data_IF_752333208053
#
_entry.id   IF_752333208053
#
_cell.length_a   1.000
_cell.length_b   1.000
_cell.length_c   1.000
_cell.angle_alpha   90.00
_cell.angle_beta   90.00
_cell.angle_gamma   90.00
#
_symmetry.space_group_name_H-M   'P 1'
#
loop_
_entity.id
_entity.type
_entity.pdbx_description
1 polymer ?
#
# COMPACT_ATOMS: atom_id res chain seq x y z
N UNK A 1 12.55 -12.82 -4.34
CA UNK A 1 10.97 -12.33 -4.36
C UNK A 1 10.00 -13.09 -5.17
N UNK A 2 11.10 -14.39 -5.76
CA UNK A 2 9.89 -15.54 -5.82
C UNK A 2 9.05 -15.59 -5.24
N UNK A 3 8.87 -16.12 -3.60
CA UNK A 3 7.71 -16.54 -2.50
C UNK A 3 6.56 -15.51 -2.27
N UNK A 4 7.14 -14.15 -2.44
CA UNK A 4 5.81 -12.79 -2.13
C UNK A 4 5.01 -13.17 -3.33
N UNK A 5 5.26 -13.37 -4.91
CA UNK A 5 4.18 -14.06 -5.89
C UNK A 5 3.56 -14.85 -5.58
N UNK A 6 3.81 -15.67 -5.08
CA UNK A 6 2.63 -16.51 -4.75
C UNK A 6 1.61 -15.98 -3.68
N UNK A 7 2.01 -15.54 -2.79
CA UNK A 7 0.78 -14.83 -1.62
C UNK A 7 0.05 -13.74 -1.69
N UNK A 8 0.70 -12.78 -3.20
CA UNK A 8 -0.20 -12.19 -3.65
C UNK A 8 -1.16 -12.50 -4.73
N UNK A 9 -1.31 -13.45 -5.11
CA UNK A 9 -2.28 -14.01 -6.06
C UNK A 9 -3.75 -14.67 -4.96
N UNK A 10 -4.80 -13.74 -5.37
CA UNK A 10 -5.87 -13.58 -4.24
C UNK A 10 -6.05 -12.76 -3.24
N UNK A 11 -4.41 -11.62 -2.94
CA UNK A 11 -4.76 -10.76 -2.50
C UNK A 11 -5.94 -9.55 -3.09
N UNK A 12 -7.21 -9.49 -2.03
CA UNK A 12 -7.79 -8.31 -2.49
C UNK A 12 -7.76 -7.25 -1.59
N UNK A 13 -7.38 -6.52 -1.74
CA UNK A 13 -7.72 -4.83 -1.42
C UNK A 13 -8.59 -4.11 -1.96
N UNK A 14 -9.25 -3.74 -0.54
CA UNK A 14 -10.56 -2.78 -0.60
C UNK A 14 -9.94 -1.84 -0.75
N UNK A 15 -10.56 -0.79 -1.99
CA UNK A 15 -10.26 0.74 -1.93
C UNK A 15 -10.64 1.32 -0.66
N UNK A 16 -12.09 1.15 -0.51
CA UNK A 16 -12.92 1.92 0.63
C UNK A 16 -12.89 1.18 2.04
N UNK A 17 -11.93 0.82 2.39
CA UNK A 17 -12.05 0.28 3.73
C UNK A 17 -13.40 0.87 5.06
N UNK A 18 -12.29 2.00 5.21
CA UNK A 18 -13.61 2.97 6.26
C UNK A 18 -14.44 4.18 5.48
N UNK A 19 -14.93 3.73 4.36
CA UNK A 19 -15.66 4.20 3.09
C UNK A 19 -15.21 5.19 1.99
N UNK A 20 -15.86 6.00 1.67
CA UNK A 20 -15.70 6.30 0.28
C UNK A 20 -14.86 7.52 0.37
N UNK A 21 -13.72 8.11 -0.22
CA UNK A 21 -12.92 9.48 -0.27
C UNK A 21 -13.23 9.83 -1.42
N UNK A 22 -13.74 9.53 -2.89
CA UNK A 22 -14.16 9.88 -3.70
C UNK A 22 -15.46 10.35 -4.13
N UNK A 23 -15.01 11.38 -4.89
CA UNK A 23 -16.88 11.81 -5.54
C UNK A 23 -17.33 11.03 -6.59
N UNK A 24 -18.32 11.41 -7.28
CA UNK A 24 -18.64 10.72 -8.66
C UNK A 24 -17.85 10.15 -9.79
N UNK A 25 -16.89 11.60 -10.10
CA UNK A 25 -16.14 11.46 -11.05
C UNK A 25 -14.33 11.03 -10.32
N UNK A 26 -14.72 10.18 -9.48
CA UNK A 26 -13.24 9.75 -9.24
C UNK A 26 -12.28 10.78 -8.00
N UNK A 27 -12.38 12.10 -7.74
CA UNK A 27 -11.79 12.80 -7.34
C UNK A 27 -11.87 12.62 -5.65
N UNK A 28 -10.39 13.19 -4.99
CA UNK A 28 -10.48 13.03 -4.02
C UNK A 28 -12.01 14.07 -2.74
N UNK A 29 -12.81 13.50 -2.40
CA UNK A 29 -13.44 14.61 -1.22
C UNK A 29 -12.86 14.90 0.41
N UNK A 30 -12.11 13.91 0.63
CA UNK A 30 -11.74 13.30 2.08
C UNK A 30 -10.43 12.65 2.02
N UNK A 31 -8.86 13.90 2.20
CA UNK A 31 -7.74 13.62 1.60
C UNK A 31 -7.20 12.91 2.66
N UNK A 32 -8.24 13.11 4.48
CA UNK A 32 -7.52 12.26 5.67
C UNK A 32 -8.25 10.64 5.39
N UNK A 33 -9.51 10.57 4.61
CA UNK A 33 -9.55 8.98 4.56
C UNK A 33 -9.51 8.51 3.59
N UNK A 34 -9.10 8.70 2.25
CA UNK A 34 -7.94 8.48 1.25
C UNK A 34 -6.59 7.72 1.96
N UNK A 35 -5.88 8.73 3.05
CA UNK A 35 -4.64 7.97 3.78
C UNK A 35 -4.86 7.18 4.15
N UNK A 36 -5.73 7.41 5.22
CA UNK A 36 -6.18 6.01 6.12
C UNK A 36 -6.69 4.40 5.43
N UNK A 37 -7.48 4.87 4.39
CA UNK A 37 -7.16 3.72 3.35
C UNK A 37 -6.35 2.94 2.35
N UNK A 38 -5.16 3.98 2.60
CA UNK A 38 -4.03 3.71 1.87
C UNK A 38 -3.43 3.12 2.85
N UNK A 39 -2.91 3.86 4.51
CA UNK A 39 -2.49 2.98 5.10
C UNK A 39 -2.86 1.83 5.30
N UNK A 40 -4.22 1.53 5.70
CA UNK A 40 -4.52 -0.04 5.74
C UNK A 40 -4.10 -0.66 4.87
N UNK A 41 -4.47 -0.21 3.15
CA UNK A 41 -3.51 -1.19 2.38
C UNK A 41 -2.10 -1.73 2.35
N UNK A 42 -1.61 -0.43 2.64
CA UNK A 42 -0.09 -1.18 3.05
C UNK A 42 0.44 -1.47 4.62
N UNK A 43 -0.49 -2.11 5.18
CA UNK A 43 -0.41 -2.66 6.37
C UNK A 43 -0.75 -3.90 5.94
N UNK A 44 -1.68 -4.08 5.44
CA UNK A 44 -2.42 -5.92 5.07
C UNK A 44 -0.84 -6.43 4.06
N UNK A 45 -0.40 -5.68 3.34
CA UNK A 45 0.74 -5.82 2.51
C UNK A 45 1.48 -6.15 3.43
N UNK A 46 2.16 -5.11 4.46
CA UNK A 46 3.26 -5.75 5.18
C UNK A 46 2.86 -6.90 5.94
N UNK A 47 1.70 -6.87 6.48
CA UNK A 47 1.32 -8.52 7.30
C UNK A 47 2.01 -9.63 6.26
N UNK A 48 1.34 -9.39 4.76
CA UNK A 48 1.61 -10.59 3.86
C UNK A 48 2.94 -10.87 3.52
N UNK A 49 3.57 -9.85 3.72
CA UNK A 49 5.06 -10.00 3.28
C UNK A 49 6.05 -10.35 4.30
N UNK A 50 5.57 -10.05 5.78
CA UNK A 50 6.05 -10.63 7.24
C UNK A 50 5.68 -11.94 7.48
N UNK A 51 4.41 -12.51 6.43
CA UNK A 51 4.51 -14.24 6.91
C UNK A 51 5.00 -14.98 5.93
N UNK A 52 6.21 -14.34 4.86
CA UNK A 52 7.16 -15.13 4.32
C UNK A 52 8.45 -14.97 5.22
N UNK A 53 8.60 -16.61 5.13
CA UNK A 53 10.37 -16.85 5.51
C UNK A 53 10.99 -16.56 4.57
N UNK A 54 12.06 -16.07 4.04
CA UNK A 54 13.05 -16.07 3.51
C UNK A 54 14.27 -17.01 3.67
N UNK A 55 14.62 -17.96 3.08
CA UNK A 55 16.06 -18.48 3.05
C UNK A 55 16.08 -18.51 4.42
N UNK A 56 15.09 -19.30 5.26
CA UNK A 56 14.91 -19.76 6.60
C UNK A 56 15.50 -18.11 7.85
N UNK A 57 15.04 -17.21 7.29
CA UNK A 57 15.09 -15.56 7.87
C UNK A 57 13.87 -15.45 7.67
N UNK A 58 13.39 -14.76 8.76
CA UNK A 58 11.86 -14.21 8.95
C UNK A 58 12.26 -12.84 8.52
N UNK A 59 11.04 -12.69 7.84
CA UNK A 59 11.25 -11.25 7.10
C UNK A 59 10.19 -10.40 8.23
N UNK A 60 10.69 -9.16 7.94
CA UNK A 60 9.55 -8.22 8.25
C UNK A 60 9.79 -6.92 7.71
N UNK A 61 8.39 -6.42 7.50
CA UNK A 61 7.75 -5.21 6.85
C UNK A 61 6.94 -4.68 7.53
N UNK A 62 6.90 -3.15 7.90
CA UNK A 62 5.99 -2.20 7.94
C UNK A 62 5.78 -1.20 7.43
N UNK A 63 4.17 -0.94 7.36
CA UNK A 63 4.28 0.26 6.55
C UNK A 63 4.55 2.10 7.38
N UNK A 64 5.55 2.49 6.45
CA UNK A 64 5.71 3.56 6.70
C UNK A 64 4.60 4.83 5.96
N UNK A 65 4.47 5.33 6.84
CA UNK A 65 3.94 6.72 6.06
C UNK A 65 4.78 7.77 5.56
N UNK A 66 4.19 8.73 4.47
CA UNK A 66 5.24 9.67 3.92
C UNK A 66 5.71 10.51 4.48
N UNK A 67 5.49 11.35 5.57
CA UNK A 67 5.98 11.93 6.26
C UNK A 67 7.12 11.27 6.60
N UNK A 68 7.79 10.21 7.38
CA UNK A 68 8.59 9.06 7.83
C UNK A 68 9.39 8.38 6.98
N UNK A 69 9.11 8.56 5.60
CA UNK A 69 9.50 7.77 4.50
C UNK A 69 11.07 8.16 4.15
N UNK A 70 11.70 7.74 3.79
CA UNK A 70 13.23 7.79 3.52
C UNK A 70 13.74 8.42 2.44
N UNK A 71 12.33 7.83 1.57
CA UNK A 71 12.11 7.82 -0.09
C UNK A 71 11.67 8.99 -1.06
N UNK A 72 12.04 9.85 -1.32
CA UNK A 72 11.93 11.47 -2.00
C UNK A 72 10.81 11.07 -2.76
N UNK A 73 10.31 12.28 -2.19
CA UNK A 73 8.48 12.00 -2.91
C UNK A 73 8.88 12.71 -4.74
N UNK A 74 9.77 13.43 -5.17
CA UNK A 74 10.13 13.10 -7.11
C UNK A 74 10.23 11.98 -7.12
N UNK A 75 10.62 10.91 -6.61
CA UNK A 75 10.85 9.24 -7.33
C UNK A 75 9.06 8.92 -7.69
N UNK A 76 8.34 9.04 -6.78
CA UNK A 76 7.07 8.26 -7.27
C UNK A 76 6.72 9.13 -8.14
N UNK A 77 6.57 10.25 -8.42
CA UNK A 77 5.61 11.06 -9.53
C UNK A 77 5.93 10.10 -10.58
N UNK A 78 5.21 9.13 -11.15
CA UNK A 78 4.93 8.78 -12.95
C UNK A 78 4.83 10.30 -13.82
N UNK A 79 6.09 10.35 -14.18
CA UNK A 79 5.27 11.45 -15.52
C UNK A 79 4.26 10.65 -16.50
N UNK A 80 3.05 11.01 -16.42
CA UNK A 80 2.28 10.23 -17.14
C UNK A 80 1.99 11.44 -18.21
N UNK A 81 3.17 11.04 -19.25
CA UNK A 81 3.71 11.30 -20.45
C UNK A 81 2.39 10.73 -21.49
N UNK A 82 1.70 12.08 -21.30
CA UNK A 82 0.37 11.99 -22.93
C UNK A 82 1.02 12.09 -24.07
#
# INVERSE_FOLDING_TARGET
>A
MAPLSKELPGLILPHEQYGSHLDAQGNTINPKLEEKNFEYAGKCLAEVWSAVVLDNYPTIAEYISAENSELNQESLEEVDDK
#
